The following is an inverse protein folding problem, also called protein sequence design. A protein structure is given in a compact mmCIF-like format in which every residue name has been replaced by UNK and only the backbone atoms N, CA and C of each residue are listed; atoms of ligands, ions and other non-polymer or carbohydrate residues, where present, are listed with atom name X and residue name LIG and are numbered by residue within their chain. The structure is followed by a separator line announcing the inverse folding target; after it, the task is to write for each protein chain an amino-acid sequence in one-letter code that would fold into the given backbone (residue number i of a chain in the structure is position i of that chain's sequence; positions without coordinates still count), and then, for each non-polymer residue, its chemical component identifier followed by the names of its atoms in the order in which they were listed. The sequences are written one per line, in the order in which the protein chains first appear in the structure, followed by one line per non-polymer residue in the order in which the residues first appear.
data_IF_660442109414
#
_entry.id   IF_660442109414
#
_cell.length_a   1.000
_cell.length_b   1.000
_cell.length_c   1.000
_cell.angle_alpha   90.00
_cell.angle_beta   90.00
_cell.angle_gamma   90.00
#
_symmetry.space_group_name_H-M   'P 1'
#
loop_
_entity.id
_entity.type
_entity.pdbx_description
1 polymer ?
#
# COMPACT_ATOMS: atom_id res chain seq x y z
N UNK A 1 17.17 37.95 -38.68
CA UNK A 1 16.37 38.42 -37.47
C UNK A 1 16.05 37.28 -36.94
N UNK A 2 17.02 36.62 -35.54
CA UNK A 2 16.34 35.74 -35.17
C UNK A 2 15.64 35.94 -33.59
N UNK A 3 14.62 35.42 -34.00
CA UNK A 3 13.77 35.71 -32.21
C UNK A 3 14.57 34.90 -30.89
N UNK A 4 14.76 35.41 -29.87
CA UNK A 4 15.35 34.20 -29.04
C UNK A 4 14.19 33.70 -28.25
N UNK A 5 14.12 32.36 -27.95
CA UNK A 5 13.28 31.40 -27.65
C UNK A 5 13.66 31.51 -26.43
N UNK A 6 12.85 32.27 -25.68
CA UNK A 6 12.97 31.97 -23.81
C UNK A 6 11.98 30.83 -23.40
N UNK A 7 12.83 29.91 -22.94
CA UNK A 7 13.16 28.60 -22.42
C UNK A 7 12.09 28.99 -20.90
N UNK A 8 10.89 28.78 -20.68
CA UNK A 8 10.49 28.99 -19.24
C UNK A 8 10.85 27.91 -18.30
N UNK A 9 11.62 28.28 -17.27
CA UNK A 9 12.28 27.47 -16.35
C UNK A 9 11.13 27.07 -15.45
N UNK A 10 10.73 25.60 -15.82
CA UNK A 10 9.54 24.75 -15.02
C UNK A 10 10.59 24.66 -13.70
N UNK A 11 10.04 25.55 -12.74
CA UNK A 11 10.16 25.53 -11.57
C UNK A 11 9.85 23.99 -11.13
N UNK A 12 10.42 23.01 -10.63
CA UNK A 12 9.96 21.94 -10.19
C UNK A 12 9.59 21.78 -8.66
N UNK A 13 8.25 21.85 -8.65
CA UNK A 13 7.74 21.78 -7.50
C UNK A 13 8.49 20.55 -6.44
N UNK A 14 9.47 21.13 -5.61
CA UNK A 14 10.17 20.09 -4.73
C UNK A 14 9.07 19.32 -4.67
N UNK A 15 8.75 17.87 -4.53
CA UNK A 15 7.60 17.16 -3.82
C UNK A 15 8.33 16.98 -2.74
N UNK A 16 6.99 17.67 -1.53
CA UNK A 16 6.76 17.85 -0.09
C UNK A 16 7.15 16.08 0.35
N UNK A 17 8.53 15.73 0.56
CA UNK A 17 9.15 14.53 0.94
C UNK A 17 8.46 14.07 2.33
N UNK A 18 7.37 13.04 1.24
CA UNK A 18 6.41 13.18 2.51
C UNK A 18 8.01 12.33 3.71
N UNK A 19 7.10 12.91 5.04
CA UNK A 19 8.51 12.64 5.91
C UNK A 19 8.36 10.85 6.75
N UNK A 20 9.42 10.92 5.95
CA UNK A 20 9.60 8.79 6.65
C UNK A 20 9.77 8.69 7.95
N UNK A 21 9.51 8.07 8.47
CA UNK A 21 9.68 7.61 9.76
C UNK A 21 11.38 6.36 9.62
N UNK A 22 12.10 6.98 10.41
CA UNK A 22 13.47 6.87 9.93
C UNK A 22 14.28 6.10 11.50
N UNK A 23 13.44 6.75 12.61
CA UNK A 23 13.84 5.96 14.29
C UNK A 23 13.20 4.40 14.22
N UNK A 24 13.96 3.61 14.46
CA UNK A 24 13.49 2.34 14.52
C UNK A 24 12.43 2.14 15.58
N UNK A 25 12.73 2.76 16.59
CA UNK A 25 11.38 2.99 17.65
C UNK A 25 10.08 3.70 17.38
N UNK A 26 10.36 4.92 16.36
CA UNK A 26 9.31 5.15 15.96
C UNK A 26 8.44 4.71 14.60
N UNK A 27 9.50 3.27 14.05
CA UNK A 27 8.55 2.45 13.30
C UNK A 27 8.08 1.29 14.04
N UNK A 28 8.35 0.84 15.09
CA UNK A 28 7.98 0.06 15.84
C UNK A 28 6.95 0.28 16.56
N UNK A 29 6.33 1.46 17.42
CA UNK A 29 5.42 2.39 17.56
C UNK A 29 4.34 2.31 16.51
N UNK A 30 4.43 2.80 15.06
CA UNK A 30 4.02 2.94 14.01
C UNK A 30 3.34 1.72 13.42
N UNK A 31 4.10 0.55 13.61
CA UNK A 31 3.21 -0.87 13.54
C UNK A 31 2.09 -1.21 14.63
N UNK A 32 2.82 -1.08 15.61
CA UNK A 32 2.08 -1.25 17.17
C UNK A 32 0.38 -0.54 16.99
N UNK A 33 1.07 0.69 16.85
CA UNK A 33 -0.44 1.73 15.99
C UNK A 33 -1.44 1.50 15.41
N UNK A 34 -0.99 0.67 14.14
CA UNK A 34 -1.68 0.03 12.81
C UNK A 34 -2.79 -1.07 13.55
N UNK A 35 -1.44 -2.48 14.15
CA UNK A 35 -1.77 -3.40 14.93
C UNK A 35 -3.26 -3.14 15.84
N UNK A 36 -3.14 -2.55 17.08
CA UNK A 36 -4.10 -2.25 18.16
C UNK A 36 -5.21 -1.64 17.18
N UNK A 37 -5.31 -0.88 16.39
CA UNK A 37 -6.90 -0.56 15.67
C UNK A 37 -7.25 -1.58 14.81
N UNK A 38 -6.51 -2.18 13.87
CA UNK A 38 -6.60 -3.43 13.26
C UNK A 38 -7.78 -4.16 13.89
N UNK A 39 -7.14 -4.85 15.00
CA UNK A 39 -7.73 -5.51 16.47
C UNK A 39 -8.41 -6.72 15.91
N UNK A 40 -7.13 -7.68 15.02
CA UNK A 40 -7.75 -8.94 14.70
C UNK A 40 -6.40 -9.24 13.98
N UNK A 41 -6.61 -10.72 13.76
CA UNK A 41 -4.75 -11.50 13.76
C UNK A 41 -4.73 -11.31 12.12
N UNK A 42 -3.62 -10.99 11.57
CA UNK A 42 -3.10 -10.55 10.37
C UNK A 42 -1.87 -11.56 9.90
N UNK A 43 -2.16 -12.15 8.67
CA UNK A 43 -0.81 -12.46 7.88
C UNK A 43 0.16 -11.85 7.66
N UNK A 44 1.64 -12.23 7.52
CA UNK A 44 2.89 -10.91 7.52
C UNK A 44 3.00 -10.39 6.17
N UNK A 45 2.18 -10.87 5.23
CA UNK A 45 2.18 -10.17 3.93
C UNK A 45 1.42 -8.84 4.02
N UNK A 46 0.07 -8.83 4.68
CA UNK A 46 -0.77 -8.03 4.99
C UNK A 46 -0.20 -7.26 5.56
N UNK A 47 0.24 -7.62 7.33
CA UNK A 47 0.98 -6.36 7.79
C UNK A 47 1.77 -5.47 7.08
N UNK A 48 3.03 -6.40 6.18
CA UNK A 48 3.83 -5.28 5.34
C UNK A 48 3.35 -4.74 4.67
N UNK A 49 1.96 -5.04 3.45
CA UNK A 49 1.78 -4.15 2.87
C UNK A 49 0.82 -2.88 3.50
N UNK A 50 -0.06 -3.48 4.85
CA UNK A 50 -0.70 -2.03 5.08
C UNK A 50 0.38 -0.86 5.79
N UNK A 51 1.55 -1.35 6.45
CA UNK A 51 2.63 -0.49 6.96
C UNK A 51 3.45 0.21 5.65
N UNK A 52 3.69 -0.35 5.04
CA UNK A 52 4.86 0.30 3.50
C UNK A 52 3.91 1.02 2.60
N UNK A 53 2.55 0.93 2.16
CA UNK A 53 1.73 1.33 1.46
C UNK A 53 1.96 3.12 1.38
N UNK A 54 1.93 3.66 2.35
CA UNK A 54 1.73 4.95 2.36
C UNK A 54 3.55 5.73 2.02
N UNK A 55 4.44 4.68 1.93
CA UNK A 55 5.40 5.47 1.90
C UNK A 55 6.50 5.68 3.59
N UNK A 56 6.04 5.60 4.06
CA UNK A 56 6.43 6.19 5.32
C UNK A 56 7.73 5.50 6.30
N UNK A 57 7.32 4.39 5.55
CA UNK A 57 8.16 3.24 6.21
C UNK A 57 8.26 2.15 5.35
N UNK A 58 9.95 1.79 4.72
CA UNK A 58 10.51 1.08 3.98
C UNK A 58 10.18 -0.53 4.44
N UNK A 59 10.44 -1.41 3.29
CA UNK A 59 10.45 -3.14 3.06
C UNK A 59 11.32 -3.21 4.20
N UNK A 60 12.71 -3.09 4.16
CA UNK A 60 13.71 -3.32 4.96
C UNK A 60 13.41 -3.74 6.58
N UNK A 61 13.40 -2.06 6.82
CA UNK A 61 12.83 -0.82 8.01
C UNK A 61 11.95 -2.05 8.68
N UNK A 62 11.02 -2.42 8.15
CA UNK A 62 9.48 -2.97 8.80
C UNK A 62 9.98 -4.69 8.93
N UNK A 63 10.94 -5.37 8.32
CA UNK A 63 11.61 -6.68 8.71
C UNK A 63 11.53 -6.62 9.71
N UNK A 64 13.04 -5.70 9.67
CA UNK A 64 13.97 -5.92 10.91
C UNK A 64 13.05 -5.20 12.36
N UNK A 65 12.36 -4.22 12.13
CA UNK A 65 11.19 -3.84 13.04
C UNK A 65 10.52 -5.01 13.58
N UNK A 66 9.25 -5.35 13.28
CA UNK A 66 8.79 -6.51 13.15
C UNK A 66 9.24 -7.71 13.77
N UNK A 67 10.62 -7.92 13.12
CA UNK A 67 11.23 -9.21 14.46
C UNK A 67 11.65 -8.72 15.45
N UNK A 68 12.03 -7.96 15.47
CA UNK A 68 12.44 -7.24 17.25
C UNK A 68 10.73 -7.08 18.03
N UNK A 69 9.74 -6.86 17.35
CA UNK A 69 8.59 -6.48 17.88
C UNK A 69 8.20 -8.13 18.13
N UNK A 70 8.60 -8.92 17.87
CA UNK A 70 8.14 -10.46 17.96
C UNK A 70 9.36 -10.62 19.38
N UNK A 71 10.48 -10.67 18.57
CA UNK A 71 11.56 -10.84 19.99
C UNK A 71 11.14 -10.41 21.32
N UNK A 72 10.57 -9.01 21.57
CA UNK A 72 10.35 -8.43 22.75
C UNK A 72 9.03 -8.79 23.06
N UNK A 73 8.37 -9.94 22.62
CA UNK A 73 6.97 -9.88 22.76
C UNK A 73 5.57 -8.70 23.03
N UNK A 74 5.91 -7.84 21.75
CA UNK A 74 5.19 -6.87 21.95
C UNK A 74 4.04 -7.21 20.60
N UNK A 75 4.43 -8.27 19.79
CA UNK A 75 3.62 -8.93 19.02
C UNK A 75 3.91 -10.53 19.19
N UNK A 76 2.64 -11.61 18.76
CA UNK A 76 3.56 -12.88 19.05
C UNK A 76 2.71 -13.43 18.01
N UNK A 77 3.23 -14.69 17.08
CA UNK A 77 2.49 -15.64 16.58
C UNK A 77 1.79 -16.18 17.15
N UNK A 78 0.51 -16.83 16.63
CA UNK A 78 -0.33 -17.84 16.35
C UNK A 78 0.01 -19.13 16.04
N UNK A 79 -0.67 -20.06 16.71
CA UNK A 79 0.13 -21.70 16.43
C UNK A 79 -0.72 -21.52 15.39
N UNK A 80 -0.16 -22.39 13.66
CA UNK A 80 -0.72 -22.37 12.54
C UNK A 80 -2.02 -22.83 12.60
N UNK A 81 -3.60 -22.23 12.09
CA UNK A 81 -4.78 -22.75 12.26
C UNK A 81 -4.90 -23.89 10.99
N UNK A 82 -6.06 -24.48 10.88
CA UNK A 82 -6.04 -25.86 9.84
C UNK A 82 -6.16 -24.92 8.53
N UNK A 83 -5.79 -23.91 7.93
CA UNK A 83 -5.67 -23.28 6.66
C UNK A 83 -4.25 -22.82 6.65
N UNK A 84 -3.28 -22.91 7.64
CA UNK A 84 -1.44 -23.40 7.37
C UNK A 84 -0.82 -22.10 7.07
N UNK A 85 -1.72 -21.00 7.33
CA UNK A 85 -1.02 -19.66 6.94
C UNK A 85 -0.76 -19.23 8.62
N UNK A 86 0.57 -18.48 8.80
CA UNK A 86 0.97 -17.96 10.31
C UNK A 86 0.30 -16.66 10.36
N UNK A 87 -0.27 -16.46 11.33
CA UNK A 87 -1.18 -15.28 11.87
C UNK A 87 -0.35 -14.40 13.21
N UNK A 88 -0.48 -13.01 12.81
CA UNK A 88 -0.03 -12.07 14.14
C UNK A 88 -0.64 -11.15 15.06
N UNK A 89 -0.22 -11.16 15.95
CA UNK A 89 -1.34 -10.61 16.87
C UNK A 89 -0.79 -9.58 17.77
N UNK A 90 -1.05 -8.52 17.95
CA UNK A 90 -0.70 -7.28 18.83
C UNK A 90 -0.80 -8.02 20.35
N UNK A 91 0.15 -8.03 21.21
CA UNK A 91 -0.14 -8.41 22.27
C UNK A 91 -0.51 -7.39 23.17
N UNK A 92 -1.14 -7.61 24.93
CA UNK A 92 -1.34 -6.69 25.75
C UNK A 92 -0.55 -5.56 26.22
N UNK A 93 0.80 -6.25 25.85
CA UNK A 93 2.18 -5.20 26.22
C UNK A 93 2.66 -4.40 25.29
N UNK A 94 1.95 -5.29 23.86
CA UNK A 94 2.29 -4.18 22.28
C UNK A 94 1.21 -2.86 22.56
N UNK A 95 0.06 -3.54 23.28
CA UNK A 95 -0.84 -2.69 23.30
C UNK A 95 -0.78 -1.10 24.07
N UNK A 96 -0.45 -1.47 25.16
CA UNK A 96 -0.10 -0.63 26.12
C UNK A 96 0.88 0.25 25.78
N UNK A 97 2.13 0.30 24.84
CA UNK A 97 3.25 0.89 24.43
C UNK A 97 2.83 1.46 23.11
N UNK A 98 1.98 0.86 22.37
CA UNK A 98 1.27 1.71 21.36
C UNK A 98 0.77 2.82 21.90
N UNK A 99 0.08 2.71 23.36
CA UNK A 99 -1.34 3.76 23.54
C UNK A 99 -0.06 4.77 24.44
N UNK A 100 0.99 4.13 25.35
CA UNK A 100 1.52 5.30 26.13
C UNK A 100 2.39 5.83 25.05
N UNK A 101 3.39 5.71 23.51
CA UNK A 101 3.70 6.41 22.79
C UNK A 101 2.84 7.16 21.68
N UNK A 102 1.84 6.61 21.90
CA UNK A 102 1.03 6.78 20.24
C UNK A 102 1.46 8.65 19.90
N UNK A 103 1.80 9.85 20.90
CA UNK A 103 1.95 10.81 20.50
C UNK A 103 3.07 11.16 19.79
N UNK A 104 4.12 10.12 20.04
CA UNK A 104 5.42 10.41 19.01
C UNK A 104 5.05 10.20 17.77
N UNK A 105 4.31 9.50 17.03
CA UNK A 105 3.72 9.53 15.86
C UNK A 105 2.97 10.98 15.33
N UNK A 106 3.24 11.63 13.92
CA UNK A 106 2.30 12.65 13.55
C UNK A 106 1.06 12.21 13.55
N UNK A 107 -0.26 13.07 14.18
CA UNK A 107 -1.36 12.65 13.73
C UNK A 107 -2.04 12.38 12.61
N UNK A 108 -1.61 13.12 11.29
CA UNK A 108 -1.71 13.41 9.78
C UNK A 108 -0.81 11.85 9.15
N UNK A 109 -0.11 11.22 10.31
CA UNK A 109 0.72 9.77 9.39
C UNK A 109 -0.39 8.96 10.59
N UNK A 110 -0.57 8.95 11.61
CA UNK A 110 -1.69 8.00 11.97
C UNK A 110 -3.24 7.71 11.26
N UNK A 111 -3.59 8.53 11.27
CA UNK A 111 -4.85 9.36 10.69
C UNK A 111 -4.73 8.81 8.94
N UNK A 112 -3.70 8.81 8.48
CA UNK A 112 -3.77 8.59 6.68
C UNK A 112 -3.70 7.35 7.07
N UNK A 113 -2.97 6.50 7.41
CA UNK A 113 -2.15 5.15 7.42
C UNK A 113 -3.22 4.42 7.94
N UNK A 114 -3.89 4.61 8.68
CA UNK A 114 -5.14 3.52 9.73
C UNK A 114 -6.16 3.90 8.28
N UNK A 115 -6.03 4.67 8.01
CA UNK A 115 -7.64 4.98 7.12
C UNK A 115 -7.19 4.19 5.40
N UNK A 116 -5.76 4.23 5.38
CA UNK A 116 -5.58 3.41 3.96
C UNK A 116 -5.40 1.92 4.23
N UNK A 117 -5.21 1.63 5.46
CA UNK A 117 -5.18 -0.30 5.80
C UNK A 117 -6.51 -0.44 6.17
N UNK A 118 -7.46 0.36 6.62
CA UNK A 118 -8.90 -0.57 6.72
C UNK A 118 -9.38 -0.34 5.31
N UNK A 119 -9.15 0.50 4.27
CA UNK A 119 -9.39 0.21 3.02
C UNK A 119 -8.59 -1.07 2.48
N UNK A 120 -7.38 -1.42 2.58
CA UNK A 120 -6.92 -2.39 2.18
C UNK A 120 -7.40 -3.71 2.67
N UNK A 121 -8.02 -3.96 3.44
CA UNK A 121 -8.12 -5.06 4.02
C UNK A 121 -9.85 -4.65 3.92
N UNK A 122 -10.77 -3.58 3.91
CA UNK A 122 -12.12 -3.94 3.41
C UNK A 122 -12.09 -4.86 1.89
N UNK A 123 -11.30 -4.11 1.21
CA UNK A 123 -10.85 -4.97 -0.21
C UNK A 123 -10.66 -6.31 0.05
N UNK A 124 -9.76 -6.53 0.58
CA UNK A 124 -9.57 -8.15 0.54
C UNK A 124 -10.97 -9.18 1.35
N UNK A 125 -11.18 -8.60 2.49
CA UNK A 125 -11.84 -9.50 3.22
C UNK A 125 -13.59 -9.31 1.75
N UNK A 126 -13.60 -8.49 1.49
CA UNK A 126 -14.43 -8.85 -0.06
C UNK A 126 -14.12 -9.92 -0.86
N UNK A 127 -13.17 -10.53 -0.60
CA UNK A 127 -12.82 -11.63 -1.78
C UNK A 127 -12.22 -10.96 -3.09
N UNK A 128 -11.65 -10.18 -2.99
CA UNK A 128 -11.24 -9.68 -3.93
C UNK A 128 -10.21 -10.29 -4.62
N UNK A 129 -10.13 -10.66 -5.73
CA UNK A 129 -8.94 -11.17 -6.46
C UNK A 129 -8.38 -10.66 -7.47
N UNK A 130 -6.81 -10.80 -7.84
CA UNK A 130 -6.22 -9.12 -8.83
C UNK A 130 -5.44 -10.21 -9.79
N UNK A 131 -5.93 -10.24 -10.85
CA UNK A 131 -5.19 -10.77 -11.97
C UNK A 131 -4.48 -9.88 -13.09
N UNK A 132 -3.36 -10.01 -13.34
CA UNK A 132 -2.67 -8.96 -14.34
C UNK A 132 -2.75 -10.23 -15.80
N UNK A 133 -2.65 -9.90 -16.81
CA UNK A 133 -1.94 -10.84 -18.23
C UNK A 133 -1.44 -9.80 -19.05
N UNK A 134 -0.93 -9.91 -20.21
CA UNK A 134 -0.33 -9.69 -21.10
C UNK A 134 -0.60 -9.72 -22.73
N UNK A 135 -0.80 -9.03 -23.55
CA UNK A 135 -0.55 -9.82 -25.46
C UNK A 135 0.70 -8.90 -25.73
N UNK A 136 1.72 -9.72 -26.51
CA UNK A 136 2.72 -8.49 -26.88
C UNK A 136 2.16 -8.62 -28.28
N UNK A 137 2.31 -7.39 -28.48
CA UNK A 137 1.83 -6.88 -29.72
C UNK A 137 3.06 -6.44 -31.10
N UNK A 138 3.41 -6.04 -32.15
CA UNK A 138 4.03 -6.11 -33.38
C UNK A 138 4.90 -4.79 -32.86
N UNK A 139 6.38 -4.78 -33.26
CA UNK A 139 7.19 -3.72 -32.64
C UNK A 139 7.85 -3.46 -31.30
N UNK A 140 7.37 -4.61 -30.70
CA UNK A 140 7.49 -4.10 -29.11
C UNK A 140 6.23 -3.43 -27.99
N UNK A 141 5.44 -3.70 -28.52
CA UNK A 141 4.32 -3.19 -28.18
C UNK A 141 3.65 -4.20 -27.44
N UNK A 142 2.94 -3.83 -26.13
CA UNK A 142 1.76 -4.60 -25.75
C UNK A 142 0.32 -4.47 -25.13
N UNK A 143 -0.42 -5.11 -24.90
CA UNK A 143 -1.73 -4.84 -23.85
C UNK A 143 -1.79 -5.33 -22.95
N UNK A 144 -1.69 -4.57 -21.81
CA UNK A 144 -2.00 -4.66 -20.38
C UNK A 144 -3.50 -5.05 -20.52
N UNK A 145 -3.81 -5.88 -19.55
CA UNK A 145 -4.96 -6.61 -18.94
C UNK A 145 -4.70 -6.40 -17.68
N UNK A 146 -5.79 -5.32 -16.80
CA UNK A 146 -5.51 -5.38 -15.28
C UNK A 146 -7.11 -5.98 -14.70
N UNK A 147 -7.63 -6.95 -14.34
CA UNK A 147 -9.17 -7.41 -14.01
C UNK A 147 -8.32 -7.32 -12.24
N UNK A 148 -10.09 -7.27 -12.22
CA UNK A 148 -10.30 -7.31 -10.63
C UNK A 148 -11.59 -7.94 -10.46
N UNK A 149 -12.02 -9.47 -9.68
CA UNK A 149 -13.12 -10.29 -9.50
C UNK A 149 -12.94 -9.81 -8.07
N UNK A 150 -14.55 -9.76 -7.42
CA UNK A 150 -15.04 -10.12 -6.25
C UNK A 150 -16.03 -10.58 -6.22
N UNK A 151 -16.30 -12.15 -5.44
CA UNK A 151 -16.98 -12.94 -5.18
C UNK A 151 -17.56 -13.82 -6.95
N UNK A 152 -16.15 -14.13 -7.69
CA UNK A 152 -16.67 -14.43 -8.96
C UNK A 152 -17.65 -13.57 -9.85
N UNK A 153 -17.59 -12.40 -9.34
CA UNK A 153 -17.95 -11.23 -10.49
C UNK A 153 -16.76 -10.11 -10.70
N UNK A 154 -16.79 -9.94 -11.90
CA UNK A 154 -15.75 -8.88 -12.95
C UNK A 154 -16.22 -7.70 -12.10
N UNK A 155 -15.46 -7.01 -11.42
CA UNK A 155 -15.47 -5.30 -10.44
C UNK A 155 -15.03 -4.76 -12.36
N UNK A 156 -13.47 -4.77 -12.30
CA UNK A 156 -12.75 -3.73 -13.25
C UNK A 156 -12.21 -4.86 -14.38
N UNK A 157 -12.48 -4.74 -15.37
CA UNK A 157 -11.54 -5.47 -16.58
C UNK A 157 -10.80 -4.30 -17.61
N UNK A 158 -9.96 -3.91 -17.77
CA UNK A 158 -9.16 -2.35 -18.15
C UNK A 158 -8.08 -3.27 -19.29
N UNK A 159 -8.09 -2.88 -20.04
CA UNK A 159 -7.13 -3.08 -21.27
C UNK A 159 -6.11 -1.99 -21.89
N UNK A 160 -5.16 -1.59 -21.71
CA UNK A 160 -4.24 -0.66 -22.07
C UNK A 160 -3.21 -0.78 -22.91
N UNK A 161 -2.77 -0.42 -23.83
CA UNK A 161 -2.02 -0.43 -25.07
C UNK A 161 -1.02 0.48 -24.10
N UNK A 162 0.44 -0.40 -24.02
CA UNK A 162 1.65 0.10 -24.07
C UNK A 162 2.78 0.03 -24.63
N UNK A 163 3.55 0.77 -24.66
CA UNK A 163 4.76 1.15 -25.64
C UNK A 163 6.23 0.62 -25.37
N UNK A 164 6.60 -0.31 -24.13
CA UNK A 164 7.63 -0.52 -23.53
C UNK A 164 7.55 -1.49 -22.54
N UNK A 165 8.52 -3.16 -22.49
CA UNK A 165 8.05 -3.63 -21.20
C UNK A 165 8.34 -3.32 -20.32
N UNK A 166 9.21 -1.89 -20.16
CA UNK A 166 9.20 -1.02 -18.25
C UNK A 166 7.96 -0.63 -17.83
N UNK A 167 7.66 -0.18 -18.69
CA UNK A 167 6.30 0.41 -18.70
C UNK A 167 5.50 -0.55 -18.23
N UNK A 168 4.92 -1.98 -19.46
CA UNK A 168 4.54 -3.05 -18.77
C UNK A 168 4.64 -3.30 -17.75
N UNK A 169 5.82 -4.00 -17.14
CA UNK A 169 6.05 -4.17 -15.62
C UNK A 169 6.17 -3.60 -14.64
N UNK A 170 6.12 -1.99 -14.96
CA UNK A 170 5.42 -0.72 -14.04
C UNK A 170 3.90 -0.69 -13.64
N UNK A 171 3.13 -1.07 -14.75
CA UNK A 171 2.03 -1.25 -14.03
C UNK A 171 1.53 -2.28 -13.61
N UNK A 172 2.32 -3.97 -14.17
CA UNK A 172 1.93 -4.95 -13.10
C UNK A 172 2.52 -4.85 -11.89
N UNK A 173 3.25 -4.35 -11.72
CA UNK A 173 3.65 -4.11 -10.12
C UNK A 173 2.75 -3.28 -9.17
N UNK A 174 2.63 -1.95 -10.01
CA UNK A 174 1.66 -0.97 -9.72
C UNK A 174 0.19 -1.56 -8.93
N UNK A 175 -0.17 -2.78 -10.06
CA UNK A 175 -1.73 -3.17 -9.92
C UNK A 175 -1.82 -4.07 -8.76
N UNK A 176 -0.86 -4.70 -8.74
CA UNK A 176 -0.21 -6.14 -7.41
C UNK A 176 -0.31 -5.48 -6.15
N UNK A 177 0.23 -4.06 -5.81
CA UNK A 177 0.76 -3.74 -5.04
C UNK A 177 -0.63 -2.93 -4.31
N UNK A 178 -0.83 -2.15 -5.28
CA UNK A 178 -2.36 -1.08 -4.87
C UNK A 178 -3.72 -1.67 -5.84
N UNK A 179 -3.99 -2.35 -5.93
CA UNK A 179 -5.24 -2.69 -6.54
C UNK A 179 -6.43 -1.80 -6.43
N UNK A 180 -6.62 -2.19 -4.55
CA UNK A 180 -7.75 -0.58 -4.85
C UNK A 180 -7.73 0.53 -4.96
N UNK A 181 -5.91 0.82 -4.94
CA UNK A 181 -6.41 2.42 -5.52
C UNK A 181 -6.38 2.53 -6.89
N UNK A 182 -5.68 1.51 -7.78
CA UNK A 182 -6.16 1.37 -9.35
C UNK A 182 -7.84 1.49 -9.83
N UNK A 183 -8.33 0.55 -8.88
CA UNK A 183 -9.98 0.27 -9.04
C UNK A 183 -10.62 1.84 -8.49
N UNK A 184 -9.89 2.80 -7.79
CA UNK A 184 -10.67 3.63 -7.05
C UNK A 184 -10.46 5.37 -8.34
N UNK A 185 -9.34 4.75 -8.37
CA UNK A 185 -8.12 6.12 -9.85
C UNK A 185 -9.13 6.05 -10.65
N UNK A 186 -9.59 4.79 -11.68
CA UNK A 186 -10.21 4.45 -12.78
C UNK A 186 -11.73 5.01 -12.09
N UNK A 187 -12.32 4.42 -11.12
CA UNK A 187 -13.86 4.96 -10.54
C UNK A 187 -14.01 6.73 -11.01
N UNK A 188 -12.75 7.45 -10.33
CA UNK A 188 -12.66 8.00 -10.26
C UNK A 188 -12.82 9.06 -11.56
N UNK A 189 -11.74 8.71 -12.46
CA UNK A 189 -11.29 9.27 -13.55
C UNK A 189 -13.11 9.21 -14.85
N UNK A 190 -13.80 8.21 -14.37
CA UNK A 190 -15.37 7.35 -15.08
C UNK A 190 -16.28 8.58 -14.64
N UNK A 191 -16.12 8.96 -13.33
CA UNK A 191 -17.24 9.57 -13.03
C UNK A 191 -16.99 11.08 -12.75
N UNK A 192 -15.94 11.40 -12.89
CA UNK A 192 -15.22 12.51 -13.36
C UNK A 192 -14.99 13.36 -11.30
N UNK A 193 -15.01 12.40 -10.34
CA UNK A 193 -15.39 12.79 -8.80
C UNK A 193 -13.72 12.51 -8.85
N UNK A 194 -12.88 14.07 -9.29
CA UNK A 194 -11.71 13.67 -8.55
C UNK A 194 -11.28 13.52 -7.29
N UNK A 195 -11.98 13.91 -6.43
CA UNK A 195 -12.31 14.17 -4.99
C UNK A 195 -11.35 12.56 -4.36
N UNK A 196 -11.76 11.61 -4.97
CA UNK A 196 -11.24 10.68 -4.99
C UNK A 196 -10.02 10.22 -4.98
N UNK A 197 -9.15 10.91 -5.61
CA UNK A 197 -8.08 10.46 -5.51
C UNK A 197 -7.07 11.59 -4.36
N UNK A 198 -7.89 12.13 -3.92
CA UNK A 198 -7.24 13.39 -2.78
C UNK A 198 -7.76 12.51 -0.84
N UNK A 199 -8.06 11.96 -1.01
CA UNK A 199 -9.05 11.29 0.42
C UNK A 199 -8.06 10.18 0.20
#
# INVERSE_FOLDING_TARGET
MGFPVTIPKIKIRKNKMQSQLRDKNDIKIFILHLLRHISYPLDFVSINDIVVQDGFVGYFDFVECFAELLETGNVLELPVGEVGEELYEITPQGAIVAETLDSRILPSIREKSLKSAMRFLSFRERGAKVKFDFEPLPNGRFIAKCIITEKDKELLNVEVAVESSTQLERIRRNFYDKPEVVYRGIMAVLTGEVNYLIE
#
